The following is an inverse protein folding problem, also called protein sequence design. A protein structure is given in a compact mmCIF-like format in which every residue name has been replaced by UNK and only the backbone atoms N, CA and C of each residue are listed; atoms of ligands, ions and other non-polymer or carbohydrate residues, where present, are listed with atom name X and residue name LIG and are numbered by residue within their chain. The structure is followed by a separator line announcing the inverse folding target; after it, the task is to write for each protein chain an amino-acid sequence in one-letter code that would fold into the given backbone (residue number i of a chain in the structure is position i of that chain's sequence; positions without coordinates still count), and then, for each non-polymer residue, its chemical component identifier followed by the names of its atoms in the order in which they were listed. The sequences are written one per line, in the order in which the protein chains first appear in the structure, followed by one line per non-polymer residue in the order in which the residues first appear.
data_IF_717132900105
#
_entry.id   IF_717132900105
#
_cell.length_a   1.000
_cell.length_b   1.000
_cell.length_c   1.000
_cell.angle_alpha   90.00
_cell.angle_beta   90.00
_cell.angle_gamma   90.00
#
_symmetry.space_group_name_H-M   'P 1'
#
loop_
_entity.id
_entity.type
_entity.pdbx_description
1 polymer ?
#
# COMPACT_ATOMS: atom_id res chain seq x y z
N UNK A 1 17.20 -2.67 -21.78
CA UNK A 1 15.15 -3.28 -21.67
C UNK A 1 14.75 -3.87 -20.63
N UNK A 2 16.11 -4.36 -19.40
CA UNK A 2 15.99 -5.23 -18.58
C UNK A 2 15.32 -4.58 -17.22
N UNK A 3 15.32 -3.37 -17.18
CA UNK A 3 15.04 -2.51 -15.75
C UNK A 3 13.80 -2.37 -15.69
N UNK A 4 12.73 -2.79 -16.48
CA UNK A 4 11.41 -2.26 -16.60
C UNK A 4 10.61 -3.85 -15.81
N UNK A 5 11.22 -4.66 -16.04
CA UNK A 5 10.73 -5.99 -15.69
C UNK A 5 10.62 -6.28 -14.21
N UNK A 6 11.81 -6.22 -13.95
CA UNK A 6 12.02 -6.60 -12.74
C UNK A 6 11.17 -5.12 -11.61
N UNK A 7 10.93 -3.96 -11.86
CA UNK A 7 10.71 -2.93 -11.24
C UNK A 7 8.86 -2.90 -11.32
N UNK A 8 8.79 -3.97 -12.36
CA UNK A 8 7.33 -4.61 -12.53
C UNK A 8 6.92 -5.43 -11.47
N UNK A 9 7.61 -6.13 -10.71
CA UNK A 9 7.73 -7.07 -9.78
C UNK A 9 8.22 -6.49 -7.98
N UNK A 10 8.32 -5.33 -8.08
CA UNK A 10 9.09 -4.56 -6.49
C UNK A 10 7.65 -4.51 -5.41
N UNK A 11 8.38 -5.85 -4.77
CA UNK A 11 7.09 -5.16 -3.28
C UNK A 11 8.14 -4.53 -2.32
N UNK A 12 7.35 -3.20 -2.24
CA UNK A 12 8.05 -2.17 -1.17
C UNK A 12 7.66 -2.53 -0.06
N UNK A 13 6.49 -3.06 0.77
CA UNK A 13 6.29 -3.36 1.71
C UNK A 13 5.38 -4.53 1.77
N UNK A 14 5.05 -5.32 3.26
CA UNK A 14 4.11 -6.64 3.25
C UNK A 14 3.78 -6.63 5.07
N UNK A 15 2.42 -6.30 5.38
CA UNK A 15 2.91 -6.02 6.86
C UNK A 15 2.83 -7.62 7.57
N UNK A 16 2.85 -8.89 6.70
CA UNK A 16 3.23 -9.95 7.36
C UNK A 16 4.86 -10.00 7.72
N UNK A 17 5.97 -8.70 6.96
CA UNK A 17 7.12 -8.94 7.71
C UNK A 17 7.12 -8.18 8.80
N UNK A 18 6.36 -7.32 9.47
CA UNK A 18 5.97 -6.83 10.49
C UNK A 18 6.06 -7.34 11.29
N UNK A 19 4.56 -8.21 11.70
CA UNK A 19 4.27 -9.42 12.72
C UNK A 19 4.87 -11.13 12.71
N UNK A 20 5.79 -10.91 11.44
CA UNK A 20 6.61 -12.42 11.56
C UNK A 20 7.72 -12.06 11.95
N UNK A 21 8.50 -10.37 12.09
CA UNK A 21 9.25 -10.14 12.84
C UNK A 21 9.69 -9.82 14.06
N UNK A 22 10.10 -8.56 14.32
CA UNK A 22 10.22 -8.00 15.33
C UNK A 22 9.38 -7.49 16.02
N UNK A 23 8.00 -7.14 15.73
CA UNK A 23 6.54 -6.77 16.30
C UNK A 23 6.51 -7.06 17.56
N UNK A 24 6.17 -5.45 18.28
CA UNK A 24 6.29 -5.54 19.74
C UNK A 24 4.86 -6.57 20.35
N UNK A 25 4.96 -7.32 21.46
CA UNK A 25 3.92 -7.82 21.76
C UNK A 25 2.67 -7.12 22.23
N UNK A 26 3.57 -6.55 23.43
CA UNK A 26 2.74 -5.27 23.51
C UNK A 26 1.63 -4.44 22.63
N UNK A 27 1.72 -4.78 21.23
CA UNK A 27 0.73 -3.62 20.07
C UNK A 27 -0.11 -5.06 19.60
N UNK A 28 -1.47 -4.72 19.73
CA UNK A 28 -2.20 -5.20 18.47
C UNK A 28 -2.04 -5.61 17.73
N UNK A 29 -2.15 -6.51 16.72
CA UNK A 29 -1.61 -7.11 15.48
C UNK A 29 -2.12 -5.95 14.59
N UNK A 30 -3.03 -5.26 14.51
CA UNK A 30 -3.45 -4.36 13.54
C UNK A 30 -2.16 -2.91 13.31
N UNK A 31 -1.78 -2.34 14.37
CA UNK A 31 -0.88 -1.46 14.83
C UNK A 31 0.24 -2.27 13.29
N UNK A 32 0.12 -3.63 12.18
CA UNK A 32 0.90 -3.29 11.51
C UNK A 32 0.36 -3.08 10.21
N UNK A 33 -0.82 -2.77 9.86
CA UNK A 33 -1.37 -1.83 8.90
C UNK A 33 -1.23 -0.47 8.97
N UNK A 34 -0.87 -0.19 10.05
CA UNK A 34 -1.14 1.57 10.00
C UNK A 34 -0.59 2.33 9.16
N UNK A 35 1.13 2.04 9.34
CA UNK A 35 1.99 2.82 8.13
C UNK A 35 1.26 2.14 6.80
N UNK A 36 1.16 1.05 6.15
CA UNK A 36 1.07 0.81 5.22
C UNK A 36 -0.47 1.33 4.24
N UNK A 37 -1.80 1.65 5.53
CA UNK A 37 -2.57 2.59 5.22
C UNK A 37 -2.67 3.77 5.27
N UNK A 38 -1.87 4.36 5.92
CA UNK A 38 -1.43 5.98 5.76
C UNK A 38 -0.89 5.87 4.54
N UNK A 39 -0.13 5.17 4.06
CA UNK A 39 0.50 5.61 2.76
C UNK A 39 -0.52 4.92 1.63
N UNK A 40 -1.37 4.12 1.60
CA UNK A 40 -2.18 3.52 0.47
C UNK A 40 -3.23 4.98 0.39
N UNK A 41 -3.58 5.08 1.50
CA UNK A 41 -4.94 6.33 1.90
C UNK A 41 -4.24 7.53 1.53
N UNK A 42 -3.04 8.09 1.42
CA UNK A 42 -1.98 9.45 0.69
C UNK A 42 -2.22 9.25 -0.96
N UNK A 43 -2.10 7.75 -1.32
CA UNK A 43 -2.26 7.81 -3.00
C UNK A 43 -3.40 7.96 -3.21
N UNK A 44 -4.15 7.32 -2.64
CA UNK A 44 -5.75 7.21 -2.96
C UNK A 44 -6.19 9.26 -2.97
N UNK A 45 -5.78 9.50 -2.16
CA UNK A 45 -6.02 11.25 -1.90
C UNK A 45 -5.66 12.19 -3.00
N UNK A 46 -4.79 11.67 -3.17
CA UNK A 46 -3.53 12.40 -4.36
C UNK A 46 -4.07 11.80 -5.95
N UNK A 47 -4.71 10.85 -6.11
CA UNK A 47 -4.76 10.38 -7.27
C UNK A 47 -3.85 9.74 -7.85
N UNK A 48 -2.52 8.85 -7.21
CA UNK A 48 -1.06 8.71 -7.76
C UNK A 48 -1.33 7.10 -7.77
N UNK A 49 -2.57 6.24 -7.18
CA UNK A 49 -2.99 4.75 -7.67
C UNK A 49 -2.50 5.00 -9.48
N UNK A 50 -2.80 3.57 -9.70
CA UNK A 50 -2.71 2.64 -10.95
C UNK A 50 -4.01 2.75 -11.62
N UNK A 51 -4.33 2.21 -12.97
CA UNK A 51 -5.48 1.60 -13.81
C UNK A 51 -6.04 0.36 -12.59
N UNK A 52 -5.16 -0.79 -12.78
CA UNK A 52 -5.16 -1.78 -12.04
C UNK A 52 -5.65 -1.47 -10.48
N UNK A 53 -5.58 -0.58 -9.85
CA UNK A 53 -5.68 -0.52 -8.46
C UNK A 53 -7.45 0.07 -8.10
N UNK A 54 -7.25 1.09 -9.29
CA UNK A 54 -8.65 1.43 -9.28
C UNK A 54 -9.81 0.31 -9.83
N UNK A 55 -9.30 -0.32 -10.76
CA UNK A 55 -10.29 -1.30 -10.49
C UNK A 55 -10.79 -2.30 -10.05
N UNK A 56 -9.63 -2.83 -9.39
CA UNK A 56 -9.77 -4.00 -8.11
C UNK A 56 -10.17 -2.90 -6.87
N UNK A 57 -9.88 -2.13 -6.33
CA UNK A 57 -10.06 -1.08 -5.32
C UNK A 57 -11.02 -0.40 -5.41
N UNK A 58 -11.85 0.01 -6.32
CA UNK A 58 -13.29 0.45 -6.60
C UNK A 58 -13.80 0.74 -5.46
N UNK A 59 -14.44 -0.20 -5.25
CA UNK A 59 -15.28 -0.35 -4.03
C UNK A 59 -14.71 0.88 -2.37
N UNK A 60 -13.05 0.05 -2.71
CA UNK A 60 -12.47 0.21 -1.18
C UNK A 60 -12.30 1.88 -1.69
N UNK A 61 -11.92 2.33 -2.64
CA UNK A 61 -11.28 3.43 -2.35
C UNK A 61 -12.79 4.96 -2.70
N UNK A 62 -14.02 4.59 -3.12
CA UNK A 62 -15.30 5.12 -2.85
C UNK A 62 -15.13 5.20 -1.18
N UNK A 63 -15.24 4.26 -0.09
CA UNK A 63 -15.56 4.53 0.62
C UNK A 63 -14.45 4.82 1.86
N UNK A 64 -13.20 4.76 1.08
CA UNK A 64 -12.21 5.33 1.88
C UNK A 64 -12.02 6.92 1.60
N UNK A 65 -12.78 7.63 0.65
CA UNK A 65 -12.62 9.01 0.37
C UNK A 65 -13.89 9.78 1.01
N UNK A 66 -15.17 9.22 1.02
CA UNK A 66 -16.31 9.03 2.21
C UNK A 66 -15.98 8.99 3.86
N UNK A 67 -14.70 8.42 3.81
CA UNK A 67 -14.63 7.86 5.11
C UNK A 67 -15.01 7.64 5.80
N UNK A 68 -15.74 6.51 5.40
CA UNK A 68 -16.48 5.57 5.99
C UNK A 68 -15.29 4.01 6.22
N UNK A 69 -14.38 3.87 5.87
CA UNK A 69 -13.68 2.84 6.42
C UNK A 69 -11.87 3.80 6.66
N UNK A 70 -11.55 3.27 7.68
CA UNK A 70 -10.04 4.20 7.83
C UNK A 70 -8.85 3.00 7.08
N UNK A 71 -7.58 4.23 7.30
CA UNK A 71 -6.77 3.96 6.94
C UNK A 71 -6.27 2.54 6.77
N UNK A 72 -6.42 1.56 8.22
CA UNK A 72 -6.01 0.87 8.63
C UNK A 72 -6.89 -0.42 8.02
N UNK A 73 -8.29 -0.07 7.90
CA UNK A 73 -9.02 -0.92 7.79
C UNK A 73 -8.96 -1.30 5.70
N UNK A 74 -8.86 -0.12 5.48
CA UNK A 74 -8.04 -0.15 4.06
C UNK A 74 -6.86 -1.07 3.70
N UNK A 75 -6.08 -0.85 4.69
CA UNK A 75 -5.04 -1.58 4.42
C UNK A 75 -4.98 -3.10 4.72
N UNK A 76 -5.83 -3.74 5.45
CA UNK A 76 -6.44 -5.00 6.31
C UNK A 76 -6.86 -5.47 5.12
N UNK A 77 -7.83 -5.29 4.66
CA UNK A 77 -8.77 -5.53 3.36
C UNK A 77 -7.55 -5.68 1.55
N UNK A 78 -6.84 -4.91 1.89
CA UNK A 78 -5.67 -5.08 0.54
C UNK A 78 -4.26 -5.77 1.49
N UNK A 79 -4.93 -6.84 2.54
CA UNK A 79 -3.71 -7.89 2.94
C UNK A 79 -2.13 -7.41 3.82
N UNK A 80 -2.30 -5.63 3.47
CA UNK A 80 -1.40 -5.04 3.79
C UNK A 80 -0.25 -5.25 2.85
N UNK A 81 -0.85 -4.79 1.79
CA UNK A 81 0.39 -5.21 0.90
C UNK A 81 0.59 -3.91 -0.26
N UNK A 82 2.06 -3.29 -0.40
CA UNK A 82 2.38 -2.43 -1.05
C UNK A 82 3.17 -2.77 -2.23
N UNK A 83 2.96 -3.03 -3.37
CA UNK A 83 2.96 -3.36 -4.67
C UNK A 83 3.32 -2.30 -6.01
N UNK A 84 4.98 -2.06 -6.58
CA UNK A 84 4.81 -1.57 -7.63
C UNK A 84 3.59 -1.17 -8.71
N UNK A 85 2.65 -1.98 -8.48
CA UNK A 85 1.83 -2.38 -9.76
C UNK A 85 0.36 -1.33 -8.87
N UNK A 86 0.37 -0.89 -7.88
CA UNK A 86 -0.54 -0.32 -7.32
C UNK A 86 -0.25 0.92 -7.43
N UNK A 87 0.71 1.63 -7.96
CA UNK A 87 0.72 3.71 -8.46
C UNK A 87 1.12 3.48 -9.80
N UNK A 88 0.24 4.30 -10.11
CA UNK A 88 0.59 5.51 -11.61
C UNK A 88 2.36 4.94 -11.72
N UNK A 89 2.64 5.85 -12.36
CA UNK A 89 4.07 6.03 -12.84
C UNK A 89 4.90 7.11 -12.13
N UNK A 90 4.04 7.60 -11.56
CA UNK A 90 4.25 8.90 -10.65
C UNK A 90 4.38 8.57 -9.30
N UNK A 91 3.04 7.57 -9.10
CA UNK A 91 3.14 6.98 -7.69
C UNK A 91 4.26 6.87 -7.14
N UNK A 92 4.71 5.80 -8.55
CA UNK A 92 6.12 4.90 -7.99
C UNK A 92 6.88 5.97 -7.78
N UNK A 93 7.67 6.80 -8.10
CA UNK A 93 8.71 7.01 -7.44
C UNK A 93 8.53 7.73 -6.28
N UNK A 94 8.15 7.77 -5.28
CA UNK A 94 8.57 7.80 -4.22
C UNK A 94 8.69 6.96 -3.24
N UNK A 95 7.57 5.63 -3.81
CA UNK A 95 8.10 4.16 -2.95
C UNK A 95 9.56 3.29 -3.55
N UNK A 96 9.76 4.08 -4.65
CA UNK A 96 11.75 3.33 -4.83
C UNK A 96 12.31 4.10 -4.25
N UNK A 97 12.45 5.12 -3.98
CA UNK A 97 13.07 5.97 -3.75
C UNK A 97 13.10 5.57 -1.85
N UNK A 98 12.20 5.40 -1.39
CA UNK A 98 11.63 5.38 0.16
C UNK A 98 12.39 4.02 0.71
N UNK A 99 11.61 2.76 -0.18
CA UNK A 99 11.93 1.49 0.34
C UNK A 99 13.82 1.09 -0.08
N UNK A 100 14.36 2.05 -0.73
CA UNK A 100 15.44 1.78 -1.52
C UNK A 100 15.99 0.65 -2.69
N UNK A 101 15.22 1.30 -3.86
CA UNK A 101 14.97 0.18 -5.01
C UNK A 101 16.52 0.40 -5.44
#
# INVERSE_FOLDING_TARGET
MEKKSDMQKTIYDNAKTHFLGNFPDSLPIEQAYVHIGMYLGWVIETGLYSEYFEEEAAGQIFRFKRKEISCTILSEIWAGYLGYELFSREGNMFPYYYYGG
#
